data_IF_966991527367
#
_entry.id   IF_966991527367
#
_cell.length_a   1.000
_cell.length_b   1.000
_cell.length_c   1.000
_cell.angle_alpha   90.00
_cell.angle_beta   90.00
_cell.angle_gamma   90.00
#
_symmetry.space_group_name_H-M   'P 1'
#
loop_
_entity.id
_entity.type
_entity.pdbx_description
1 polymer ?
#
# COMPACT_ATOMS: atom_id res chain seq x y z
N UNK A 1 -10.88 -15.05 -4.95
CA UNK A 1 -10.70 -14.65 -3.68
C UNK A 1 -9.35 -15.06 -2.70
N UNK A 2 -8.30 -14.77 -3.79
CA UNK A 2 -7.07 -15.11 -2.75
C UNK A 2 -6.93 -14.42 -1.94
N UNK A 3 -7.19 -13.33 -2.60
CA UNK A 3 -6.20 -12.11 -1.83
C UNK A 3 -7.20 -11.60 -0.19
N UNK A 4 -8.49 -11.81 -0.64
CA UNK A 4 -9.11 -12.27 0.82
C UNK A 4 -9.07 -12.90 2.04
N UNK A 5 -8.42 -14.13 1.04
CA UNK A 5 -8.39 -15.52 1.67
C UNK A 5 -6.54 -14.79 2.41
N UNK A 6 -5.67 -14.33 1.92
CA UNK A 6 -4.55 -13.98 2.22
C UNK A 6 -4.64 -12.79 3.42
N UNK A 7 -5.86 -12.01 3.08
CA UNK A 7 -5.33 -10.74 4.53
C UNK A 7 -6.12 -11.82 5.47
N UNK A 8 -7.33 -12.41 5.42
CA UNK A 8 -7.60 -13.04 6.44
C UNK A 8 -6.59 -14.11 7.13
N UNK A 9 -5.75 -14.84 6.69
CA UNK A 9 -4.54 -15.58 6.90
C UNK A 9 -3.57 -14.73 7.41
N UNK A 10 -3.26 -13.36 7.19
CA UNK A 10 -2.45 -11.88 8.00
C UNK A 10 -2.93 -11.97 8.94
N UNK A 11 -3.97 -11.45 9.63
CA UNK A 11 -4.85 -10.71 10.22
C UNK A 11 -4.90 -11.89 11.40
N UNK A 12 -5.34 -12.94 10.95
CA UNK A 12 -5.37 -14.60 12.07
C UNK A 12 -3.53 -14.58 13.04
N UNK A 13 -2.69 -14.93 11.78
CA UNK A 13 -0.90 -15.16 12.04
C UNK A 13 -0.71 -13.78 12.99
N UNK A 14 -0.59 -12.87 12.80
CA UNK A 14 0.00 -11.29 12.93
C UNK A 14 -0.81 -10.32 14.33
N UNK A 15 -2.30 -10.78 14.01
CA UNK A 15 -3.00 -9.76 14.55
C UNK A 15 -2.73 -8.29 14.64
N UNK A 16 -2.57 -7.37 15.50
CA UNK A 16 -2.84 -6.32 15.77
C UNK A 16 -1.60 -5.88 15.45
N UNK A 17 -0.64 -6.50 14.86
CA UNK A 17 0.96 -6.08 13.84
C UNK A 17 0.54 -6.12 12.47
N UNK A 18 -0.89 -6.27 11.52
CA UNK A 18 -0.97 -6.25 10.61
C UNK A 18 -1.43 -5.03 10.48
N UNK A 19 -1.22 -3.87 9.46
CA UNK A 19 -2.61 -2.87 8.89
C UNK A 19 -3.21 -3.13 9.06
N UNK A 20 -4.64 -2.22 9.03
CA UNK A 20 -5.89 -2.94 8.73
C UNK A 20 -6.29 -1.87 7.76
N UNK A 21 -5.33 -1.05 6.93
CA UNK A 21 -5.18 -0.90 5.50
C UNK A 21 -4.95 -1.35 4.42
N UNK A 22 -4.89 -1.19 3.19
CA UNK A 22 -4.69 -2.15 1.87
C UNK A 22 -4.33 -0.75 1.03
N UNK A 23 -2.30 -1.60 0.78
CA UNK A 23 -2.01 -0.72 -1.06
C UNK A 23 -3.24 -1.16 -2.34
N UNK A 24 -3.84 -0.75 -3.13
CA UNK A 24 -4.48 -1.45 -3.70
C UNK A 24 -3.63 -1.57 -4.80
N UNK A 25 -3.66 -2.23 -6.03
CA UNK A 25 -3.06 -2.51 -7.28
C UNK A 25 -3.28 -1.37 -8.10
N UNK A 26 -1.87 -0.25 -8.03
CA UNK A 26 -1.88 0.89 -8.53
C UNK A 26 -0.87 0.74 -9.92
N UNK A 27 -0.81 0.75 -10.91
CA UNK A 27 -0.22 0.77 -12.30
C UNK A 27 1.09 1.98 -12.70
N UNK A 28 0.67 3.07 -11.93
CA UNK A 28 1.33 4.14 -11.83
C UNK A 28 2.69 3.66 -10.38
N UNK A 29 2.71 3.21 -9.78
CA UNK A 29 4.15 2.56 -8.97
C UNK A 29 4.72 1.96 -10.30
N UNK A 30 4.34 1.28 -11.64
CA UNK A 30 4.98 0.46 -12.24
C UNK A 30 5.76 1.93 -13.14
N UNK A 31 4.36 2.45 -13.80
CA UNK A 31 5.16 3.84 -14.58
C UNK A 31 6.22 4.98 -13.70
N UNK A 32 6.23 5.21 -12.63
CA UNK A 32 6.74 5.67 -12.32
C UNK A 32 8.39 5.70 -11.46
N UNK A 33 8.21 4.27 -11.60
CA UNK A 33 9.71 3.40 -11.62
C UNK A 33 10.13 3.60 -13.03
N UNK A 34 9.63 3.33 -14.06
CA UNK A 34 9.99 2.84 -15.59
C UNK A 34 10.82 4.84 -15.97
N UNK A 35 10.37 5.64 -15.36
CA UNK A 35 11.07 7.41 -15.49
C UNK A 35 11.73 7.60 -14.34
N UNK A 36 12.12 6.17 -13.75
CA UNK A 36 13.22 6.42 -12.32
C UNK A 36 12.79 7.44 -11.62
N UNK A 37 11.61 7.45 -11.17
CA UNK A 37 11.20 8.87 -10.10
C UNK A 37 10.16 7.69 -8.89
N UNK A 38 9.77 8.54 -7.49
CA UNK A 38 9.30 7.82 -6.58
C UNK A 38 7.80 8.00 -7.02
N UNK A 39 6.87 7.33 -6.93
CA UNK A 39 5.37 7.96 -7.02
C UNK A 39 4.57 8.79 -6.51
N UNK A 40 5.12 9.30 -5.20
CA UNK A 40 4.86 10.36 -4.82
C UNK A 40 5.21 11.42 -5.35
N UNK A 41 6.53 11.72 -6.20
CA UNK A 41 7.00 12.95 -7.52
C UNK A 41 6.10 13.06 -8.47
N UNK A 42 6.21 11.66 -9.09
CA UNK A 42 5.82 11.10 -10.74
C UNK A 42 4.16 11.34 -10.28
N UNK A 43 3.03 10.87 -10.11
CA UNK A 43 2.40 10.68 -9.79
C UNK A 43 1.28 10.52 -8.37
N UNK A 44 1.52 12.50 -7.74
CA UNK A 44 1.36 12.50 -6.20
C UNK A 44 -0.26 12.32 -6.31
N UNK A 45 -0.86 12.25 -6.95
CA UNK A 45 -2.70 12.13 -6.70
C UNK A 45 -3.20 11.11 -7.41
N UNK A 46 -2.84 9.80 -7.05
CA UNK A 46 -2.87 8.17 -6.72
C UNK A 46 -3.41 7.55 -5.96
N UNK A 47 -4.19 6.15 -5.87
CA UNK A 47 -4.23 5.47 -4.99
C UNK A 47 -3.43 5.05 -4.29
N UNK A 48 -2.55 4.07 -4.96
CA UNK A 48 -1.16 4.17 -4.34
C UNK A 48 -0.62 5.01 -3.15
N UNK A 49 -0.21 6.32 -3.31
CA UNK A 49 -0.02 7.63 -2.87
C UNK A 49 -0.59 7.96 -1.59
N UNK A 50 -1.81 7.84 -1.63
CA UNK A 50 -2.88 8.01 -0.51
C UNK A 50 -2.68 6.91 0.33
N UNK A 51 -2.57 5.33 0.18
CA UNK A 51 -2.49 4.16 0.56
C UNK A 51 -0.78 4.23 1.66
N UNK A 52 -0.46 4.54 0.64
CA UNK A 52 1.33 4.84 1.28
C UNK A 52 1.52 5.56 2.75
N UNK A 53 0.79 7.22 2.13
CA UNK A 53 0.95 8.07 3.66
C UNK A 53 0.22 7.70 4.42
N UNK A 54 -1.33 6.95 4.62
CA UNK A 54 -2.04 6.55 5.82
C UNK A 54 -1.02 5.39 6.38
N UNK A 55 -0.52 4.23 5.53
CA UNK A 55 0.42 3.03 6.34
C UNK A 55 1.27 4.23 7.24
N UNK A 56 2.03 5.18 6.34
CA UNK A 56 3.39 5.93 7.45
C UNK A 56 2.79 6.42 8.38
N UNK A 57 1.63 7.45 8.63
CA UNK A 57 0.59 7.78 9.36
C UNK A 57 0.28 6.82 10.97
N UNK A 58 0.28 5.60 10.52
CA UNK A 58 0.72 4.41 11.94
C UNK A 58 1.93 3.90 11.85
N UNK A 59 2.72 3.97 11.04
CA UNK A 59 3.83 3.99 11.61
C UNK A 59 4.95 4.87 12.84
N UNK A 60 4.76 6.22 12.16
CA UNK A 60 5.55 7.31 12.98
C UNK A 60 4.85 7.61 14.04
N UNK A 61 3.71 6.72 14.67
CA UNK A 61 3.43 7.00 16.04
C UNK A 61 4.33 6.15 16.78
#
# INVERSE_FOLDING_TARGET
NAALASRERLMTDYGERVWTGVVPVDTHFRDASLVQLPISVAYPKTRGVTAYAKLLEVLEK
#
